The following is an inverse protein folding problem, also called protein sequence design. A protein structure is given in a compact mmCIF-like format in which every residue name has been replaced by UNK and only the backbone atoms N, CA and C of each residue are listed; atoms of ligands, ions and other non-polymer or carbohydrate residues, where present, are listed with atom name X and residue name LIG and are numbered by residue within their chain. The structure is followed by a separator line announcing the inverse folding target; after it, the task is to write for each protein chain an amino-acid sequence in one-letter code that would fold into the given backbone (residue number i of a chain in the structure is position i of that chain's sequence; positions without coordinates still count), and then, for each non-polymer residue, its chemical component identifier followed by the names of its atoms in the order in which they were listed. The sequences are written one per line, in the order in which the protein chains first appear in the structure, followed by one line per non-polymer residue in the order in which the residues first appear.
data_IF_919995872013
#
_entry.id   IF_919995872013
#
_cell.length_a   1.000
_cell.length_b   1.000
_cell.length_c   1.000
_cell.angle_alpha   90.00
_cell.angle_beta   90.00
_cell.angle_gamma   90.00
#
_symmetry.space_group_name_H-M   'P 1'
#
loop_
_entity.id
_entity.type
_entity.pdbx_description
1 polymer ?
#
# COMPACT_ATOMS: atom_id res chain seq x y z
N UNK A 1 -52.87 -16.82 -8.85
CA UNK A 1 -52.88 -15.40 -8.54
C UNK A 1 -51.66 -15.09 -8.33
N UNK A 2 -51.59 -13.84 -9.37
CA UNK A 2 -50.29 -13.88 -9.64
C UNK A 2 -50.10 -12.31 -8.60
N UNK A 3 -49.30 -12.73 -8.08
CA UNK A 3 -48.61 -11.34 -6.84
C UNK A 3 -47.33 -10.27 -7.65
N UNK A 4 -47.97 -9.44 -8.26
CA UNK A 4 -46.98 -8.41 -9.39
C UNK A 4 -46.56 -7.52 -7.63
N UNK A 5 -45.18 -7.96 -7.43
CA UNK A 5 -44.42 -7.13 -6.07
C UNK A 5 -44.22 -5.74 -7.42
N UNK A 6 -44.76 -4.81 -6.66
CA UNK A 6 -44.58 -3.21 -7.27
C UNK A 6 -42.97 -2.89 -5.95
N UNK A 7 -41.94 -3.17 -6.47
CA UNK A 7 -41.14 -2.41 -5.76
C UNK A 7 -40.04 -1.41 -6.86
N UNK A 8 -40.90 0.01 -6.52
CA UNK A 8 -39.75 1.36 -7.23
C UNK A 8 -38.92 1.35 -6.34
N UNK A 9 -37.93 1.22 -6.60
CA UNK A 9 -36.49 1.82 -5.75
C UNK A 9 -35.91 2.47 -6.98
N UNK A 10 -36.03 3.78 -6.63
CA UNK A 10 -35.16 4.96 -7.18
C UNK A 10 -34.52 4.97 -7.14
N UNK A 11 -33.30 4.16 -6.88
CA UNK A 11 -32.02 4.51 -7.06
C UNK A 11 -31.36 5.51 -7.65
N UNK A 12 -31.86 6.69 -6.47
CA UNK A 12 -30.79 8.43 -6.80
C UNK A 12 -29.60 7.71 -6.45
N UNK A 13 -28.88 7.57 -7.38
CA UNK A 13 -27.23 7.88 -7.09
C UNK A 13 -26.70 8.75 -6.49
N UNK A 14 -26.68 9.15 -5.26
CA UNK A 14 -25.86 9.88 -4.66
C UNK A 14 -24.43 9.81 -4.98
N UNK A 15 -24.48 11.08 -6.29
CA UNK A 15 -23.03 10.95 -6.40
C UNK A 15 -22.48 11.68 -5.31
N UNK A 16 -21.53 10.22 -4.21
CA UNK A 16 -20.67 11.25 -3.81
C UNK A 16 -19.53 11.88 -4.30
N UNK A 17 -19.47 13.34 -4.25
CA UNK A 17 -18.29 13.39 -5.35
C UNK A 17 -17.17 13.86 -4.96
N UNK A 18 -16.19 12.43 -4.84
CA UNK A 18 -15.20 12.37 -4.70
C UNK A 18 -14.30 13.42 -5.18
N UNK A 19 -13.60 14.10 -4.10
CA UNK A 19 -12.38 15.06 -3.96
C UNK A 19 -12.37 15.31 -5.54
N UNK A 20 -12.36 16.57 -5.93
CA UNK A 20 -12.44 17.05 -7.80
C UNK A 20 -10.60 16.90 -7.59
N UNK A 21 -10.31 16.08 -8.53
CA UNK A 21 -8.79 15.62 -9.13
C UNK A 21 -8.12 17.27 -8.72
N UNK A 22 -7.27 17.54 -8.22
CA UNK A 22 -6.28 18.39 -8.31
C UNK A 22 -5.66 17.85 -9.82
N UNK A 23 -5.94 19.29 -10.62
CA UNK A 23 -5.05 19.64 -11.56
C UNK A 23 -3.56 19.34 -11.82
N UNK A 24 -3.21 19.78 -10.60
CA UNK A 24 -1.54 19.36 -10.25
C UNK A 24 -0.72 17.97 -10.09
N UNK A 25 0.06 17.73 -10.27
CA UNK A 25 0.90 16.25 -10.68
C UNK A 25 1.33 16.43 -9.57
N UNK A 26 1.35 14.62 -9.12
CA UNK A 26 0.71 14.60 -7.59
C UNK A 26 2.28 14.89 -7.12
N UNK A 27 3.31 14.20 -7.69
CA UNK A 27 4.63 14.41 -7.60
C UNK A 27 5.41 15.86 -7.20
N UNK A 28 4.70 16.98 -8.14
CA UNK A 28 4.80 18.54 -8.18
C UNK A 28 4.36 18.66 -6.19
N UNK A 29 2.82 17.93 -5.93
CA UNK A 29 2.51 18.31 -4.75
C UNK A 29 3.53 17.77 -3.49
N UNK A 30 3.65 16.66 -3.71
CA UNK A 30 4.68 15.98 -2.92
C UNK A 30 6.44 16.94 -2.58
N UNK A 31 6.62 17.55 -3.51
CA UNK A 31 8.20 18.43 -3.82
C UNK A 31 6.77 19.35 -2.67
N UNK A 32 6.24 19.93 -3.35
CA UNK A 32 5.73 21.42 -2.55
C UNK A 32 5.34 21.16 -1.34
N UNK A 33 5.04 19.72 -0.75
CA UNK A 33 4.66 20.03 0.17
C UNK A 33 6.11 19.08 1.33
N UNK A 34 6.93 18.70 0.81
CA UNK A 34 8.29 18.65 1.38
C UNK A 34 8.95 19.75 1.74
N UNK A 35 8.88 20.82 0.44
CA UNK A 35 9.99 22.07 0.86
C UNK A 35 9.39 22.89 1.48
N UNK A 36 7.61 22.71 1.62
CA UNK A 36 7.14 23.74 3.16
C UNK A 36 7.83 23.17 4.15
N UNK A 37 8.19 21.81 4.46
CA UNK A 37 8.58 21.55 5.87
C UNK A 37 10.09 21.27 5.88
N UNK A 38 11.34 21.40 4.88
CA UNK A 38 12.28 20.99 4.99
C UNK A 38 12.74 22.54 5.19
N UNK A 39 12.51 23.32 4.45
CA UNK A 39 12.96 24.75 3.92
C UNK A 39 13.41 25.70 5.55
N UNK A 40 12.14 25.49 6.27
CA UNK A 40 11.80 26.03 7.67
C UNK A 40 13.06 24.83 8.53
N UNK A 41 12.87 23.99 8.60
CA UNK A 41 13.41 23.02 9.53
C UNK A 41 14.97 23.14 9.26
N UNK A 42 15.48 23.16 7.82
CA UNK A 42 17.16 23.76 7.65
C UNK A 42 17.36 24.82 8.27
N UNK A 43 16.30 26.42 7.77
CA UNK A 43 17.13 27.61 8.39
C UNK A 43 17.17 27.86 10.06
N UNK A 44 16.23 26.58 10.67
CA UNK A 44 16.34 26.49 11.94
C UNK A 44 17.43 25.99 12.96
N UNK A 45 17.36 24.72 12.35
CA UNK A 45 18.67 23.96 12.43
C UNK A 45 19.73 24.34 12.07
N UNK A 46 20.10 25.01 10.82
CA UNK A 46 21.48 25.05 10.41
C UNK A 46 22.30 26.08 11.64
N UNK A 47 22.08 27.17 12.29
CA UNK A 47 22.68 28.07 13.16
C UNK A 47 23.15 27.52 14.39
N UNK A 48 22.06 26.25 15.06
CA UNK A 48 22.07 25.50 16.10
C UNK A 48 23.07 24.54 16.05
N UNK A 49 23.35 23.86 14.67
CA UNK A 49 24.10 22.59 14.88
C UNK A 49 25.46 23.14 14.46
N UNK A 50 26.63 22.34 15.10
CA UNK A 50 28.34 22.54 14.68
C UNK A 50 28.28 22.73 13.40
N UNK A 51 29.72 23.24 12.92
CA UNK A 51 29.22 23.71 11.14
C UNK A 51 29.78 22.83 10.31
N UNK A 52 30.39 21.31 11.33
CA UNK A 52 30.43 20.18 10.09
C UNK A 52 29.15 19.71 9.57
N UNK A 53 28.12 19.64 11.14
CA UNK A 53 26.43 18.97 10.52
C UNK A 53 26.00 19.86 9.80
N UNK A 54 26.13 21.40 10.56
CA UNK A 54 25.13 22.20 9.12
C UNK A 54 25.34 22.32 7.67
N UNK A 55 26.77 22.41 7.24
CA UNK A 55 27.70 22.27 5.81
C UNK A 55 26.78 20.93 5.43
N UNK A 56 26.71 19.47 5.90
CA UNK A 56 26.15 18.64 6.00
C UNK A 56 25.01 18.37 5.75
N UNK A 57 23.77 19.22 6.37
CA UNK A 57 22.47 19.24 6.30
C UNK A 57 22.10 20.22 5.15
N UNK A 58 22.83 21.24 4.97
CA UNK A 58 22.34 22.37 3.79
C UNK A 58 23.06 21.58 2.63
N UNK A 59 23.84 20.73 2.21
CA UNK A 59 24.61 19.89 1.42
C UNK A 59 23.00 19.03 0.77
N UNK A 60 22.34 18.10 2.34
CA UNK A 60 21.83 17.04 1.73
C UNK A 60 20.57 17.70 1.34
N UNK A 61 19.88 18.44 1.59
CA UNK A 61 19.04 19.95 1.75
C UNK A 61 19.39 19.79 0.29
N UNK A 62 19.50 20.26 -0.27
CA UNK A 62 20.38 20.98 -1.56
C UNK A 62 19.82 19.70 -2.81
N UNK A 63 20.45 18.40 -1.98
CA UNK A 63 20.52 17.33 -3.26
C UNK A 63 19.09 16.88 -3.33
N UNK A 64 18.27 17.25 -2.10
CA UNK A 64 17.05 16.47 -1.63
C UNK A 64 16.23 17.49 -2.79
N UNK A 65 16.32 18.90 -3.19
CA UNK A 65 15.87 19.65 -3.79
C UNK A 65 15.77 19.31 -5.36
N UNK A 66 16.97 19.14 -5.54
CA UNK A 66 17.59 18.60 -6.85
C UNK A 66 16.92 17.01 -7.40
N UNK A 67 16.74 16.40 -6.42
CA UNK A 67 16.18 14.92 -6.43
C UNK A 67 14.62 14.83 -6.71
N UNK A 68 13.89 15.94 -5.73
CA UNK A 68 12.77 15.71 -6.19
C UNK A 68 12.23 16.76 -6.95
N UNK A 69 13.00 17.76 -7.72
CA UNK A 69 13.13 18.25 -9.31
C UNK A 69 12.54 16.98 -10.32
N UNK A 70 13.66 16.45 -10.14
CA UNK A 70 14.05 15.09 -10.80
C UNK A 70 12.70 14.70 -11.06
N UNK A 71 12.01 14.18 -9.41
CA UNK A 71 11.00 13.44 -9.42
C UNK A 71 9.99 13.89 -9.80
N UNK A 72 9.40 15.42 -9.51
CA UNK A 72 8.70 16.07 -10.45
C UNK A 72 8.42 16.32 -11.72
N UNK A 73 9.07 15.97 -12.60
CA UNK A 73 9.49 15.79 -13.66
C UNK A 73 8.76 14.60 -14.44
N UNK A 74 8.86 13.74 -13.73
CA UNK A 74 8.26 12.24 -14.33
C UNK A 74 6.82 12.22 -14.15
N UNK A 75 6.53 11.73 -15.82
CA UNK A 75 5.10 11.88 -15.98
C UNK A 75 4.31 10.22 -15.60
N UNK A 76 3.71 10.52 -14.18
CA UNK A 76 2.78 9.31 -14.36
C UNK A 76 1.86 8.74 -14.62
N UNK A 77 1.62 9.72 -15.84
CA UNK A 77 0.44 9.17 -16.71
C UNK A 77 1.53 8.53 -17.88
N UNK A 78 2.23 8.62 -18.02
CA UNK A 78 3.18 7.87 -18.89
C UNK A 78 3.85 6.81 -18.65
N UNK A 79 3.63 6.23 -16.97
CA UNK A 79 3.87 5.29 -16.67
C UNK A 79 3.02 4.36 -16.74
N UNK A 80 2.97 3.32 -17.75
CA UNK A 80 2.02 2.06 -18.14
C UNK A 80 1.48 1.13 -17.12
N UNK A 81 0.41 1.46 -16.43
CA UNK A 81 -0.18 0.35 -15.69
C UNK A 81 0.55 -0.94 -16.09
N UNK A 82 0.90 -1.44 -17.31
CA UNK A 82 2.16 -2.74 -16.81
C UNK A 82 3.46 -2.59 -16.48
N UNK A 83 4.00 -1.71 -16.26
CA UNK A 83 5.29 -1.51 -15.12
C UNK A 83 4.81 -1.63 -13.97
N UNK A 84 4.08 -1.18 -13.25
CA UNK A 84 3.68 -1.58 -11.63
C UNK A 84 2.88 -3.06 -11.55
N UNK A 85 2.28 -3.98 -13.06
CA UNK A 85 2.09 -4.48 -13.20
C UNK A 85 3.21 -6.35 -11.93
N UNK A 86 4.27 -5.66 -12.09
CA UNK A 86 4.97 -6.83 -11.82
C UNK A 86 5.46 -6.79 -9.86
N UNK A 87 5.46 -5.35 -9.83
CA UNK A 87 5.39 -5.02 -8.45
C UNK A 87 3.99 -5.59 -7.46
N UNK A 88 3.20 -4.98 -7.91
CA UNK A 88 1.54 -5.38 -7.73
C UNK A 88 1.75 -7.22 -7.63
N UNK A 89 1.94 -8.07 -8.43
CA UNK A 89 1.85 -9.31 -8.14
C UNK A 89 3.08 -10.00 -7.35
N UNK A 90 3.71 -9.15 -6.89
CA UNK A 90 5.09 -9.43 -6.04
C UNK A 90 4.50 -9.34 -4.83
N UNK A 91 4.09 -8.31 -4.60
CA UNK A 91 3.45 -7.56 -3.42
C UNK A 91 2.13 -8.61 -2.99
N UNK A 92 1.26 -9.23 -3.89
CA UNK A 92 0.21 -10.81 -3.63
C UNK A 92 1.08 -11.79 -3.09
N UNK A 93 2.25 -12.29 -4.38
CA UNK A 93 2.99 -13.40 -3.78
C UNK A 93 3.43 -13.09 -2.37
N UNK A 94 4.33 -11.92 -2.01
CA UNK A 94 4.74 -11.91 -0.84
C UNK A 94 3.45 -11.96 0.64
N UNK A 95 2.12 -11.73 0.57
CA UNK A 95 0.99 -11.64 1.59
C UNK A 95 1.03 -13.44 1.42
N UNK A 96 1.06 -14.07 0.58
CA UNK A 96 0.55 -15.72 0.42
C UNK A 96 1.94 -16.14 0.87
N UNK A 97 2.74 -15.76 0.56
CA UNK A 97 4.14 -16.42 1.43
C UNK A 97 4.29 -16.25 2.86
N UNK A 98 4.21 -14.75 2.69
CA UNK A 98 4.09 -14.60 4.73
C UNK A 98 2.99 -15.19 5.11
N UNK A 99 2.07 -15.29 5.17
CA UNK A 99 0.49 -16.08 5.67
C UNK A 99 1.10 -17.34 5.71
N UNK A 100 1.94 -18.07 4.62
CA UNK A 100 1.98 -20.06 4.73
C UNK A 100 2.77 -19.23 5.91
N UNK A 101 4.13 -19.12 5.64
CA UNK A 101 5.11 -18.87 6.75
C UNK A 101 5.34 -18.46 8.31
N UNK A 102 3.50 -17.68 8.17
CA UNK A 102 3.60 -17.32 9.80
C UNK A 102 2.49 -18.50 10.34
N UNK A 103 1.58 -19.35 9.71
CA UNK A 103 1.14 -20.51 10.09
C UNK A 103 2.51 -21.55 10.30
N UNK A 104 2.99 -22.00 9.93
CA UNK A 104 4.00 -22.56 9.79
C UNK A 104 4.93 -22.21 11.27
N UNK A 105 5.07 -20.93 11.56
CA UNK A 105 5.73 -20.17 12.72
C UNK A 105 4.13 -20.91 13.87
N UNK A 106 3.25 -20.64 14.04
CA UNK A 106 2.20 -20.62 14.64
C UNK A 106 2.61 -22.63 15.12
N UNK A 107 2.48 -22.77 13.67
CA UNK A 107 2.72 -24.64 14.65
C UNK A 107 3.95 -25.10 15.22
N UNK A 108 4.90 -24.00 14.83
CA UNK A 108 5.90 -25.03 15.48
C UNK A 108 5.79 -24.11 16.81
N UNK A 109 5.41 -23.37 17.05
CA UNK A 109 5.54 -22.93 18.33
C UNK A 109 4.28 -23.31 19.19
N UNK A 110 3.40 -23.90 18.75
CA UNK A 110 2.38 -24.80 19.51
C UNK A 110 2.61 -26.17 20.02
N UNK A 111 3.57 -26.54 19.20
CA UNK A 111 4.15 -27.85 19.29
C UNK A 111 5.10 -28.08 20.00
N UNK A 112 5.99 -26.95 20.24
CA UNK A 112 6.97 -26.64 20.91
C UNK A 112 6.96 -26.56 22.60
N UNK A 113 5.66 -25.39 22.80
CA UNK A 113 5.48 -25.06 24.14
C UNK A 113 3.87 -25.95 24.90
N UNK A 114 3.25 -26.30 23.84
CA UNK A 114 2.23 -27.25 24.25
C UNK A 114 2.24 -28.38 23.75
N UNK A 115 3.13 -29.17 23.75
CA UNK A 115 3.54 -30.45 22.94
C UNK A 115 2.15 -31.70 23.73
N UNK A 116 1.36 -31.45 24.99
CA UNK A 116 -0.03 -31.55 25.99
C UNK A 116 -1.19 -31.72 24.96
N UNK A 117 -1.35 -30.23 24.22
CA UNK A 117 -2.55 -30.06 23.82
C UNK A 117 -2.63 -30.64 22.43
N UNK A 118 -3.82 -31.58 22.25
CA UNK A 118 -4.60 -32.18 21.12
C UNK A 118 -4.79 -31.17 19.91
N UNK A 119 -4.45 -31.03 18.37
CA UNK A 119 -4.53 -30.48 17.45
C UNK A 119 -5.87 -29.85 17.39
N UNK A 120 -6.74 -30.19 17.58
CA UNK A 120 -8.19 -29.70 17.31
C UNK A 120 -8.54 -28.46 18.81
N UNK A 121 -7.57 -28.96 20.46
CA UNK A 121 -7.45 -28.34 21.30
C UNK A 121 -6.68 -26.99 20.91
N UNK A 122 -5.65 -27.10 20.28
CA UNK A 122 -4.64 -26.14 19.95
C UNK A 122 -5.60 -25.06 18.78
N UNK A 123 -6.13 -25.49 17.72
CA UNK A 123 -6.87 -25.05 17.26
C UNK A 123 -8.09 -23.64 17.78
N UNK A 124 -8.65 -24.54 18.73
CA UNK A 124 -9.86 -23.77 19.11
C UNK A 124 -9.07 -22.58 19.86
N UNK A 125 -8.27 -22.72 20.43
CA UNK A 125 -7.76 -22.03 21.62
C UNK A 125 -6.83 -20.85 20.92
N UNK A 126 -6.29 -20.99 19.57
CA UNK A 126 -5.54 -19.85 18.84
C UNK A 126 -6.49 -19.57 17.63
N UNK A 127 -7.67 -19.89 17.77
CA UNK A 127 -8.58 -19.69 16.34
C UNK A 127 -8.68 -18.53 15.44
N UNK A 128 -8.53 -17.87 16.53
CA UNK A 128 -8.23 -16.32 16.16
C UNK A 128 -6.89 -15.79 14.93
N UNK A 129 -5.69 -16.48 15.79
CA UNK A 129 -4.74 -16.07 15.13
C UNK A 129 -4.48 -17.04 13.83
N UNK A 130 -4.76 -18.22 13.68
CA UNK A 130 -5.46 -19.09 12.19
C UNK A 130 -6.27 -18.35 11.38
N UNK A 131 -7.31 -17.66 11.78
CA UNK A 131 -7.90 -17.05 11.11
C UNK A 131 -7.53 -15.96 10.56
N UNK A 132 -6.30 -15.09 10.81
CA UNK A 132 -5.90 -13.60 10.85
C UNK A 132 -4.90 -13.91 9.87
N UNK A 133 -3.67 -15.25 10.10
CA UNK A 133 -3.08 -15.47 8.81
C UNK A 133 -3.38 -16.35 7.52
N UNK A 134 -4.61 -16.82 8.13
CA UNK A 134 -5.28 -17.32 6.59
C UNK A 134 -5.70 -16.67 5.75
N UNK A 135 -6.38 -15.61 6.61
CA UNK A 135 -7.09 -14.17 5.93
C UNK A 135 -6.43 -13.40 5.10
N UNK A 136 -5.13 -12.89 5.50
CA UNK A 136 -3.95 -12.29 4.89
C UNK A 136 -3.26 -13.12 3.75
N UNK A 137 -3.34 -14.54 4.05
CA UNK A 137 -3.17 -15.47 2.56
C UNK A 137 -4.01 -15.18 1.46
N UNK A 138 -5.14 -15.01 1.95
CA UNK A 138 -6.76 -15.13 1.28
C UNK A 138 -6.47 -13.50 0.69
N UNK A 139 -6.25 -12.88 0.86
CA UNK A 139 -5.97 -11.01 0.90
C UNK A 139 -5.15 -11.28 -0.74
N UNK A 140 -3.76 -11.82 -0.32
CA UNK A 140 -3.27 -12.08 -1.57
C UNK A 140 -3.28 -13.15 -2.66
N UNK A 141 -4.23 -13.92 -1.94
CA UNK A 141 -5.02 -14.53 -3.85
C UNK A 141 -5.81 -13.96 -4.47
N UNK A 142 -6.24 -12.81 -3.55
CA UNK A 142 -7.57 -11.92 -4.24
C UNK A 142 -6.70 -10.37 -4.92
N UNK A 143 -5.50 -10.53 -4.44
CA UNK A 143 -4.89 -9.34 -5.31
C UNK A 143 -4.04 -9.94 -6.71
N UNK A 144 -3.57 -11.53 -6.35
CA UNK A 144 -3.11 -11.96 -7.61
C UNK A 144 -4.30 -11.84 -8.37
N UNK A 145 -5.48 -12.53 -8.21
CA UNK A 145 -6.64 -13.00 -8.88
C UNK A 145 -7.10 -11.40 -9.72
N UNK A 146 -7.30 -9.93 -8.99
CA UNK A 146 -7.70 -9.34 -10.04
C UNK A 146 -6.54 -8.90 -10.50
N UNK A 147 -5.47 -9.16 -10.53
CA UNK A 147 -3.86 -8.66 -11.66
C UNK A 147 -4.07 -9.81 -12.90
N UNK A 148 -4.74 -11.05 -12.74
CA UNK A 148 -4.52 -11.77 -13.70
C UNK A 148 -6.00 -11.72 -14.65
N UNK A 149 -7.04 -11.03 -13.79
CA UNK A 149 -8.33 -10.71 -14.70
C UNK A 149 -8.05 -9.36 -15.16
N UNK A 150 -7.15 -8.93 -15.13
CA UNK A 150 -6.63 -7.18 -15.71
C UNK A 150 -6.77 -7.72 -17.05
N UNK A 151 -7.28 -7.01 -17.88
CA UNK A 151 -7.47 -6.54 -19.06
C UNK A 151 -5.96 -6.28 -19.69
N UNK A 152 -4.65 -6.82 -20.47
CA UNK A 152 -3.70 -6.58 -20.82
C UNK A 152 -4.14 -5.12 -21.92
N UNK A 153 -3.71 -3.85 -21.58
CA UNK A 153 -4.20 -2.76 -22.12
C UNK A 153 -3.67 -3.17 -23.33
N UNK A 154 -4.72 -3.12 -24.61
CA UNK A 154 -4.40 -3.08 -25.81
C UNK A 154 -3.18 -1.96 -26.09
N UNK A 155 -2.03 -2.04 -26.69
CA UNK A 155 -1.08 -1.17 -26.92
C UNK A 155 -2.24 -0.51 -27.74
N UNK A 156 -2.10 1.11 -27.85
CA UNK A 156 -2.30 1.79 -29.10
C UNK A 156 -0.95 2.22 -29.56
N UNK A 157 -1.37 1.12 -30.75
CA UNK A 157 0.19 1.28 -31.59
C UNK A 157 -0.08 3.30 -32.33
#
# INVERSE_FOLDING_TARGET
MDFESKAKTSTATNKIDFAQPTTRKPLELLRETEALLRRPAVTTLAPILPPKLSNRLQTASSLADDSFKELSEIDLDNISDLELRPARISLGLSFIGFGALMILVLLLYLNTLHPELNAIEQIRQHWYQYVWFVSLGITGMFMLGREAMRPASKQRK
#
